data_IF_456363024854
#
_entry.id   IF_456363024854
#
_cell.length_a   1.000
_cell.length_b   1.000
_cell.length_c   1.000
_cell.angle_alpha   90.00
_cell.angle_beta   90.00
_cell.angle_gamma   90.00
#
_symmetry.space_group_name_H-M   'P 1'
#
loop_
_entity.id
_entity.type
_entity.pdbx_description
1 polymer ?
#
# COMPACT_ATOMS: atom_id res chain seq x y z
N UNK A 1 -39.60 -35.17 32.59
CA UNK A 1 -40.17 -36.38 31.63
C UNK A 1 -40.53 -35.48 30.23
N UNK A 2 -39.19 -35.15 29.62
CA UNK A 2 -39.84 -34.89 28.17
C UNK A 2 -38.36 -35.10 27.40
N UNK A 3 -38.10 -36.05 26.71
CA UNK A 3 -36.98 -36.38 25.60
C UNK A 3 -37.05 -35.47 24.11
N UNK A 4 -35.98 -35.27 23.49
CA UNK A 4 -35.61 -34.32 22.33
C UNK A 4 -35.22 -35.68 21.92
N UNK A 5 -35.30 -35.17 20.54
CA UNK A 5 -35.41 -36.51 19.17
C UNK A 5 -33.84 -36.14 18.61
N UNK A 6 -32.94 -36.79 18.75
CA UNK A 6 -31.82 -36.69 17.67
C UNK A 6 -31.96 -36.41 16.29
N UNK A 7 -31.22 -35.64 15.45
CA UNK A 7 -30.99 -35.51 14.23
C UNK A 7 -30.08 -36.08 13.84
N UNK A 8 -30.42 -36.85 12.74
CA UNK A 8 -29.65 -37.72 11.36
C UNK A 8 -28.44 -37.12 10.92
N UNK A 9 -26.87 -37.58 11.06
CA UNK A 9 -26.74 -36.46 9.56
C UNK A 9 -26.35 -37.13 8.95
N UNK A 10 -27.20 -36.99 7.39
CA UNK A 10 -26.82 -37.29 6.47
C UNK A 10 -25.88 -36.89 5.48
N UNK A 11 -25.14 -38.16 5.68
CA UNK A 11 -23.69 -38.22 4.61
C UNK A 11 -23.87 -38.61 2.55
N UNK A 12 -24.23 -37.61 2.00
CA UNK A 12 -24.47 -37.85 0.76
C UNK A 12 -23.02 -38.15 0.42
N UNK A 13 -23.06 -39.79 -0.26
CA UNK A 13 -22.04 -40.16 -0.99
C UNK A 13 -22.30 -40.10 -2.47
N UNK A 14 -21.93 -39.28 -3.24
CA UNK A 14 -21.45 -39.36 -4.61
C UNK A 14 -20.72 -40.67 -4.87
N UNK A 15 -21.67 -41.33 -5.58
CA UNK A 15 -20.63 -42.32 -6.23
C UNK A 15 -20.55 -42.08 -7.66
N UNK A 16 -19.26 -41.91 -8.14
CA UNK A 16 -19.19 -41.78 -9.70
C UNK A 16 -19.22 -43.22 -10.17
N UNK A 17 -20.29 -43.50 -11.35
CA UNK A 17 -20.34 -44.93 -11.98
C UNK A 17 -19.29 -44.60 -13.40
N UNK A 18 -17.92 -45.04 -13.60
CA UNK A 18 -17.46 -44.93 -15.07
C UNK A 18 -18.19 -45.88 -15.78
N UNK A 19 -18.29 -45.42 -16.79
CA UNK A 19 -19.14 -46.83 -18.14
C UNK A 19 -17.82 -46.72 -18.48
N UNK A 20 -17.11 -48.04 -19.14
CA UNK A 20 -16.14 -48.42 -19.87
C UNK A 20 -16.45 -48.36 -21.45
N UNK A 21 -16.43 -47.48 -22.45
CA UNK A 21 -16.21 -47.33 -23.66
C UNK A 21 -15.47 -46.45 -24.42
N UNK A 22 -14.52 -47.50 -25.11
CA UNK A 22 -13.85 -46.26 -26.54
C UNK A 22 -12.44 -45.30 -25.87
N UNK A 23 -11.24 -45.76 -26.06
CA UNK A 23 -9.96 -45.55 -25.88
C UNK A 23 -9.87 -43.88 -27.04
N UNK A 24 -9.65 -42.77 -25.66
CA UNK A 24 -9.12 -41.71 -25.54
C UNK A 24 -8.22 -41.79 -23.87
N UNK A 25 -7.24 -41.47 -24.09
CA UNK A 25 -6.35 -41.26 -23.10
C UNK A 25 -6.33 -39.96 -22.69
N UNK A 26 -7.39 -39.27 -22.06
CA UNK A 26 -7.48 -38.18 -21.28
C UNK A 26 -6.66 -37.95 -20.06
N UNK A 27 -6.30 -37.56 -19.67
CA UNK A 27 -5.65 -37.22 -18.56
C UNK A 27 -6.56 -36.49 -17.60
N UNK A 28 -6.72 -37.30 -16.65
CA UNK A 28 -7.87 -36.94 -15.46
C UNK A 28 -6.66 -35.72 -14.71
N UNK A 29 -6.70 -34.40 -15.36
CA UNK A 29 -5.87 -33.65 -14.38
C UNK A 29 -6.54 -33.37 -12.84
N UNK A 30 -6.24 -33.95 -11.81
CA UNK A 30 -6.83 -34.01 -10.60
C UNK A 30 -6.69 -32.38 -10.05
N UNK A 31 -7.90 -31.87 -10.11
CA UNK A 31 -8.38 -30.71 -9.77
C UNK A 31 -8.63 -30.75 -8.12
N UNK A 32 -7.46 -30.55 -7.26
CA UNK A 32 -7.31 -30.28 -6.46
C UNK A 32 -7.96 -28.88 -6.14
N UNK A 33 -8.83 -28.89 -5.36
CA UNK A 33 -9.62 -27.76 -5.30
C UNK A 33 -9.01 -26.45 -4.68
N UNK A 34 -8.27 -25.47 -5.53
CA UNK A 34 -7.78 -24.18 -5.14
C UNK A 34 -8.18 -24.28 -3.82
N UNK A 35 -7.05 -24.05 -2.56
CA UNK A 35 -7.58 -23.49 -1.50
C UNK A 35 -7.63 -22.35 -1.88
N UNK A 36 -8.65 -21.55 -1.39
CA UNK A 36 -8.86 -20.13 -1.02
C UNK A 36 -7.88 -19.69 -0.01
N UNK A 37 -7.04 -19.42 0.21
CA UNK A 37 -6.15 -18.58 0.83
C UNK A 37 -7.04 -18.09 1.88
N UNK A 38 -7.28 -19.38 3.12
CA UNK A 38 -7.64 -18.41 4.28
C UNK A 38 -6.95 -16.93 4.67
N UNK A 39 -7.66 -15.65 4.06
CA UNK A 39 -7.53 -14.58 5.02
C UNK A 39 -7.57 -15.10 6.61
N UNK A 40 -6.57 -15.69 6.87
CA UNK A 40 -7.13 -15.59 8.30
C UNK A 40 -6.57 -14.27 9.04
N UNK A 41 -7.57 -13.51 9.14
CA UNK A 41 -8.12 -12.61 9.58
C UNK A 41 -7.90 -12.53 11.41
N UNK A 42 -6.28 -12.50 11.93
CA UNK A 42 -6.02 -11.86 13.25
C UNK A 42 -7.23 -11.08 14.13
N UNK A 43 -7.32 -11.58 14.91
CA UNK A 43 -9.25 -9.83 15.21
C UNK A 43 -8.42 -8.88 14.79
N UNK A 44 -9.13 -8.06 14.15
CA UNK A 44 -8.85 -6.29 14.04
C UNK A 44 -8.78 -6.13 15.46
N UNK A 45 -7.60 -5.77 15.98
CA UNK A 45 -7.72 -4.75 16.88
C UNK A 45 -7.91 -3.43 16.82
N UNK A 46 -9.37 -3.08 17.38
CA UNK A 46 -9.87 -1.76 17.40
C UNK A 46 -8.53 -0.58 17.74
N UNK A 47 -8.72 0.62 17.42
CA UNK A 47 -7.77 1.50 18.31
C UNK A 47 -8.63 2.78 18.59
N UNK A 48 -8.86 3.69 19.27
CA UNK A 48 -9.55 4.60 19.51
C UNK A 48 -9.20 5.72 18.75
N UNK A 49 -8.52 5.90 18.05
CA UNK A 49 -8.50 7.18 16.70
C UNK A 49 -8.82 6.93 15.57
N UNK A 50 -8.49 7.31 14.06
CA UNK A 50 -8.13 7.13 13.12
C UNK A 50 -7.25 6.61 13.28
N UNK A 51 -7.38 5.46 12.28
CA UNK A 51 -5.41 5.06 11.74
C UNK A 51 -5.79 5.97 9.91
N UNK A 52 -4.25 6.22 9.85
CA UNK A 52 -3.96 6.76 8.50
C UNK A 52 -2.96 6.37 7.72
N UNK A 53 -1.61 5.34 8.00
CA UNK A 53 -1.37 4.84 7.31
C UNK A 53 -0.46 3.54 8.05
N UNK A 54 -0.05 2.38 7.42
CA UNK A 54 0.54 1.16 7.56
C UNK A 54 2.03 1.19 6.86
N UNK A 55 2.53 0.61 7.56
CA UNK A 55 4.00 0.12 6.83
C UNK A 55 4.64 -1.13 7.49
N UNK A 56 4.72 -2.15 6.53
CA UNK A 56 5.66 -2.94 7.01
C UNK A 56 7.09 -3.25 6.22
N UNK A 57 8.04 -3.97 7.33
CA UNK A 57 9.36 -4.28 7.20
C UNK A 57 9.46 -5.14 6.10
N UNK A 58 10.57 -5.72 5.82
CA UNK A 58 10.89 -6.91 5.12
C UNK A 58 11.06 -8.05 5.77
N UNK A 59 11.35 -7.48 7.16
CA UNK A 59 11.55 -8.49 8.56
C UNK A 59 10.49 -8.80 8.87
N UNK A 60 8.69 -8.21 8.21
CA UNK A 60 7.48 -8.60 8.94
C UNK A 60 7.17 -8.23 10.31
N UNK A 61 7.77 -6.93 10.78
CA UNK A 61 7.01 -6.05 11.67
C UNK A 61 6.05 -5.35 10.76
N UNK A 62 4.99 -4.47 11.26
CA UNK A 62 4.31 -4.05 10.57
C UNK A 62 3.76 -2.95 11.68
N UNK A 63 3.77 -1.62 11.60
CA UNK A 63 3.32 -0.33 12.42
C UNK A 63 2.26 0.12 11.39
N UNK A 64 0.92 0.45 12.44
CA UNK A 64 -0.38 0.95 11.96
C UNK A 64 0.12 2.81 12.90
N UNK A 65 -0.59 3.52 11.67
CA UNK A 65 0.15 5.20 12.87
C UNK A 65 -1.35 5.74 12.13
N UNK A 66 -2.33 6.29 13.53
CA UNK A 66 -2.89 7.42 13.37
C UNK A 66 -2.68 8.78 14.74
N UNK A 67 -3.34 9.58 14.18
CA UNK A 67 -3.95 10.74 14.72
C UNK A 67 -5.02 11.46 15.31
N UNK A 68 -4.78 11.68 16.57
CA UNK A 68 -6.27 12.16 17.26
C UNK A 68 -6.34 13.70 16.30
N UNK A 69 -7.45 14.11 15.86
CA UNK A 69 -7.99 15.94 16.05
C UNK A 69 -8.85 16.52 17.65
N UNK A 70 -8.81 15.91 18.28
CA UNK A 70 -9.10 16.24 19.44
C UNK A 70 -8.45 16.00 20.57
N UNK A 71 -7.23 15.63 20.90
CA UNK A 71 -6.31 15.27 21.75
C UNK A 71 -4.90 14.65 21.59
N UNK A 72 -4.07 16.06 21.52
CA UNK A 72 -2.63 16.02 21.71
C UNK A 72 -2.08 14.46 22.36
N UNK A 73 -2.67 14.31 22.97
CA UNK A 73 -1.93 13.33 24.04
C UNK A 73 -2.38 11.72 23.50
N UNK A 74 -2.76 11.67 22.80
CA UNK A 74 -3.66 10.75 22.16
C UNK A 74 -2.72 9.97 20.56
N UNK A 75 -1.68 10.07 20.11
CA UNK A 75 -1.33 9.43 19.03
C UNK A 75 -1.61 7.54 19.32
N UNK A 76 -2.97 6.45 18.48
CA UNK A 76 -2.74 5.73 18.75
C UNK A 76 -1.76 5.03 17.78
N UNK A 77 -1.03 3.99 17.88
CA UNK A 77 -0.15 3.23 17.33
C UNK A 77 -0.25 1.55 17.82
N UNK A 78 -0.52 0.70 16.82
CA UNK A 78 -0.06 -0.52 16.81
C UNK A 78 0.92 -0.77 16.13
N UNK A 79 1.93 -1.62 16.98
CA UNK A 79 3.15 -2.71 16.12
C UNK A 79 2.64 -4.19 16.11
N UNK A 80 2.57 -4.44 14.94
CA UNK A 80 2.40 -6.07 14.70
C UNK A 80 3.87 -6.45 14.65
N UNK A 81 4.17 -7.62 15.67
CA UNK A 81 5.68 -8.28 15.98
C UNK A 81 5.39 -9.93 15.43
N UNK A 82 6.01 -10.09 14.36
CA UNK A 82 5.76 -11.44 13.72
C UNK A 82 6.55 -12.59 14.49
N UNK A 83 6.98 -12.27 15.99
CA UNK A 83 7.21 -13.38 16.42
C UNK A 83 6.03 -13.81 17.78
N UNK A 84 5.87 -13.14 17.89
CA UNK A 84 4.38 -13.53 18.90
C UNK A 84 2.93 -13.18 18.01
N UNK A 85 2.81 -12.95 16.63
CA UNK A 85 1.52 -12.96 15.98
C UNK A 85 0.84 -11.90 16.35
N UNK A 86 0.63 -11.00 17.11
CA UNK A 86 -0.16 -9.63 17.64
C UNK A 86 0.41 -8.92 17.24
N UNK A 87 -0.70 -7.64 17.38
CA UNK A 87 -0.58 -6.17 17.57
C UNK A 87 -0.61 -6.20 19.02
N UNK A 88 0.45 -4.91 19.44
CA UNK A 88 0.69 -4.42 20.48
C UNK A 88 0.60 -2.99 20.12
N UNK A 89 0.25 -2.14 21.35
CA UNK A 89 0.01 -0.78 21.78
C UNK A 89 2.35 -0.34 21.50
N UNK A 90 2.25 0.46 20.93
CA UNK A 90 3.53 1.37 20.61
C UNK A 90 3.48 2.77 20.75
N UNK A 91 4.36 3.48 21.36
CA UNK A 91 4.71 4.97 22.27
C UNK A 91 4.75 5.62 20.81
N UNK A 92 4.37 6.32 20.96
CA UNK A 92 4.81 7.42 19.22
C UNK A 92 5.30 8.80 20.27
N UNK A 93 6.21 9.33 19.63
CA UNK A 93 6.50 10.87 19.91
C UNK A 93 5.24 11.80 20.08
N UNK A 94 5.27 13.10 20.72
CA UNK A 94 4.05 13.98 20.70
C UNK A 94 3.91 14.76 19.53
N UNK A 95 2.80 14.53 18.56
CA UNK A 95 2.84 15.47 17.38
C UNK A 95 1.24 16.57 17.96
N UNK A 96 1.44 17.63 17.49
CA UNK A 96 0.67 18.19 17.28
C UNK A 96 -0.75 17.80 16.79
N UNK A 97 -1.66 18.80 17.13
CA UNK A 97 -3.47 17.89 17.33
C UNK A 97 -3.48 18.18 15.80
N UNK A 98 -2.99 18.60 15.15
CA UNK A 98 -3.30 18.77 13.78
C UNK A 98 -2.50 17.64 12.50
N UNK A 99 -1.82 16.77 12.71
CA UNK A 99 -0.86 15.87 12.30
C UNK A 99 -1.63 14.83 11.88
N UNK A 100 -0.94 14.55 10.12
CA UNK A 100 -2.03 13.82 9.32
C UNK A 100 -0.63 13.10 8.65
N UNK A 101 -0.76 11.54 8.72
CA UNK A 101 0.30 11.09 8.33
C UNK A 101 -0.34 10.79 6.67
N UNK A 102 0.70 11.06 5.06
CA UNK A 102 0.44 11.27 4.21
C UNK A 102 0.73 9.92 3.48
N UNK A 103 2.47 9.73 3.55
CA UNK A 103 2.59 8.32 3.32
C UNK A 103 3.64 7.59 3.66
N UNK A 104 4.08 6.44 3.89
CA UNK A 104 4.66 5.80 4.58
C UNK A 104 5.48 4.49 3.40
N UNK A 105 7.10 4.33 3.88
CA UNK A 105 7.74 3.52 3.04
C UNK A 105 8.62 2.37 3.90
N UNK A 106 8.63 1.57 4.17
CA UNK A 106 10.19 0.44 5.16
C UNK A 106 10.98 -0.06 4.28
N UNK A 107 12.16 -0.64 5.05
CA UNK A 107 13.02 -1.60 4.80
C UNK A 107 12.81 -2.47 5.06
N UNK A 108 14.67 -3.20 5.83
CA UNK A 108 14.70 -4.65 6.27
C UNK A 108 13.67 -4.38 7.96
N UNK A 109 14.59 -3.04 8.42
CA UNK A 109 14.44 -3.16 9.85
C UNK A 109 13.60 -1.87 10.40
N UNK A 110 13.27 -1.05 9.93
CA UNK A 110 12.33 0.31 9.78
C UNK A 110 11.64 0.69 8.91
N UNK A 111 10.63 1.84 9.35
CA UNK A 111 10.07 2.71 8.28
C UNK A 111 10.21 4.18 8.59
N UNK A 112 9.90 4.93 7.14
CA UNK A 112 9.55 6.50 7.38
C UNK A 112 8.02 6.43 7.26
N UNK A 113 7.64 7.64 8.36
CA UNK A 113 6.40 8.22 7.61
C UNK A 113 6.30 9.72 7.67
N UNK A 114 5.94 9.65 6.68
CA UNK A 114 5.88 11.27 6.20
C UNK A 114 4.34 12.25 5.73
N UNK A 115 4.58 13.00 6.75
CA UNK A 115 2.69 13.95 5.84
C UNK A 115 3.41 15.18 7.02
N UNK A 116 2.78 16.08 7.13
CA UNK A 116 2.50 17.50 7.66
C UNK A 116 1.54 17.41 9.04
N UNK A 117 1.72 18.51 9.97
CA UNK A 117 1.23 18.72 11.08
C UNK A 117 1.28 20.58 11.26
N UNK A 118 0.68 21.04 12.57
CA UNK A 118 0.61 22.85 12.22
C UNK A 118 1.82 23.35 12.64
N UNK A 119 2.47 23.09 12.85
CA UNK A 119 4.28 22.91 13.24
C UNK A 119 5.19 22.71 12.61
N UNK A 120 4.38 22.55 10.87
CA UNK A 120 5.35 22.68 9.71
C UNK A 120 5.75 20.36 9.13
N UNK A 121 6.44 20.20 8.74
CA UNK A 121 6.18 18.50 7.84
C UNK A 121 6.18 18.31 9.22
N UNK A 122 6.12 16.56 8.89
CA UNK A 122 6.16 15.40 9.93
C UNK A 122 7.08 14.47 9.35
N UNK A 123 7.92 13.76 10.10
CA UNK A 123 9.42 12.49 9.43
C UNK A 123 8.95 11.85 10.85
N UNK A 124 8.45 10.53 11.13
CA UNK A 124 8.80 9.96 11.89
C UNK A 124 9.18 8.79 11.40
N UNK A 125 10.47 8.01 12.60
CA UNK A 125 11.55 6.93 11.97
C UNK A 125 10.69 5.67 12.95
N UNK A 126 10.34 4.76 12.69
CA UNK A 126 9.89 3.35 13.18
C UNK A 126 11.29 2.28 12.96
N UNK A 127 11.69 1.85 14.31
CA UNK A 127 12.68 1.08 14.47
C UNK A 127 12.39 -0.19 15.14
N UNK A 128 12.35 -1.66 14.31
CA UNK A 128 11.91 -2.72 14.17
C UNK A 128 12.24 -3.48 15.51
N UNK A 129 13.97 -3.32 15.66
CA UNK A 129 14.66 -3.71 16.23
C UNK A 129 14.46 -3.31 18.00
N UNK A 130 14.53 -2.11 17.91
CA UNK A 130 14.20 -1.10 19.42
C UNK A 130 12.59 -0.89 19.80
N UNK A 131 11.57 -1.83 18.71
CA UNK A 131 10.37 -1.07 19.45
C UNK A 131 9.96 0.13 19.11
N UNK A 132 10.37 1.39 18.77
CA UNK A 132 10.38 2.99 19.19
C UNK A 132 10.04 3.40 17.90
N UNK A 133 9.42 4.44 18.23
CA UNK A 133 9.33 5.68 16.94
C UNK A 133 9.71 6.65 17.58
N UNK A 134 10.86 7.32 16.34
CA UNK A 134 11.32 8.92 17.10
C UNK A 134 11.04 9.92 15.62
N UNK A 135 11.30 11.42 16.26
CA UNK A 135 10.59 12.14 15.10
C UNK A 135 12.01 12.68 14.65
N UNK A 136 12.30 12.74 13.07
CA UNK A 136 13.23 12.84 12.83
C UNK A 136 13.37 14.55 11.74
N UNK A 137 14.54 14.98 11.44
CA UNK A 137 14.27 16.29 10.96
C UNK A 137 13.97 16.53 9.50
N UNK A 138 12.70 17.23 9.50
CA UNK A 138 11.82 17.50 8.05
C UNK A 138 13.03 18.44 7.31
N UNK A 139 12.84 17.79 5.50
CA UNK A 139 13.75 18.89 5.29
C UNK A 139 13.38 20.18 4.83
N UNK A 140 14.42 21.01 5.40
CA UNK A 140 14.40 22.34 4.80
C UNK A 140 13.48 23.32 3.81
N UNK A 141 12.49 23.84 4.03
CA UNK A 141 11.93 24.41 3.45
C UNK A 141 10.57 23.64 2.43
N UNK A 142 10.57 22.64 3.12
CA UNK A 142 9.38 21.40 2.48
C UNK A 142 8.07 22.23 3.13
N UNK A 143 6.79 22.17 2.51
CA UNK A 143 5.32 22.86 2.59
C UNK A 143 4.39 21.24 2.17
N UNK A 144 4.97 20.31 1.81
CA UNK A 144 4.24 19.24 2.51
C UNK A 144 5.07 17.79 1.49
N UNK A 145 5.01 16.96 2.61
CA UNK A 145 5.81 15.93 1.72
C UNK A 145 4.46 14.46 1.92
N UNK A 146 4.40 14.73 0.36
CA UNK A 146 3.15 13.88 -0.11
C UNK A 146 3.77 12.04 -0.53
N UNK A 147 4.98 12.45 -0.93
CA UNK A 147 5.29 10.69 -1.34
C UNK A 147 6.55 10.27 -1.28
N UNK A 148 6.79 8.71 -0.14
CA UNK A 148 7.97 8.51 0.02
C UNK A 148 8.04 7.05 -0.56
N UNK A 149 9.78 6.77 -0.84
CA UNK A 149 10.15 5.56 -1.47
C UNK A 149 10.93 5.23 -0.49
N UNK A 150 11.22 4.05 -0.17
CA UNK A 150 12.72 3.47 0.33
C UNK A 150 12.85 2.40 -0.09
N UNK A 151 13.96 2.16 -0.60
CA UNK A 151 15.09 1.10 -1.81
C UNK A 151 15.75 0.40 -1.19
N UNK A 152 16.41 0.80 -0.33
CA UNK A 152 17.67 0.25 0.47
C UNK A 152 17.62 0.54 2.10
N UNK A 153 18.32 -0.05 2.79
CA UNK A 153 18.20 0.48 4.18
C UNK A 153 18.53 1.52 4.69
N UNK A 154 17.79 2.41 5.50
CA UNK A 154 17.72 3.27 6.08
C UNK A 154 17.69 5.07 4.63
N UNK A 155 17.92 4.38 3.42
CA UNK A 155 17.81 4.70 2.18
C UNK A 155 16.61 5.44 1.71
N UNK A 156 16.08 6.28 1.68
CA UNK A 156 14.65 6.82 0.97
C UNK A 156 14.81 8.08 0.28
N UNK A 157 13.41 8.13 -0.73
CA UNK A 157 13.39 9.75 -1.67
C UNK A 157 12.37 10.04 -1.21
N UNK A 158 11.93 11.56 -1.10
CA UNK A 158 10.24 11.93 -1.10
C UNK A 158 10.49 12.64 -2.31
N UNK A 159 8.75 13.01 -2.15
CA UNK A 159 8.32 14.27 -3.27
C UNK A 159 7.42 15.13 -2.11
N UNK A 160 8.16 16.45 -2.55
CA UNK A 160 7.61 17.70 -0.96
C UNK A 160 6.78 18.55 -2.21
N UNK A 161 6.24 19.25 -1.68
CA UNK A 161 5.52 20.58 -2.41
C UNK A 161 6.35 21.82 -2.00
N UNK A 162 7.82 22.23 -3.20
CA UNK A 162 7.94 23.62 -2.66
C UNK A 162 7.28 24.65 -3.44
N UNK A 163 8.20 25.78 -2.86
CA UNK A 163 6.92 27.03 -2.94
C UNK A 163 7.28 27.35 -4.55
N UNK A 164 7.78 26.60 -5.68
CA UNK A 164 8.37 26.71 -7.04
C UNK A 164 7.81 25.83 -7.78
N UNK A 165 7.25 24.57 -6.92
CA UNK A 165 6.31 23.07 -7.58
C UNK A 165 7.16 21.74 -6.91
N UNK A 166 6.84 21.18 -7.14
CA UNK A 166 7.53 19.51 -6.99
C UNK A 166 8.76 19.70 -6.56
N UNK A 167 9.42 18.94 -5.92
CA UNK A 167 10.99 18.58 -5.41
C UNK A 167 10.95 17.44 -5.10
N UNK A 168 12.14 16.82 -5.41
CA UNK A 168 13.05 15.25 -4.96
C UNK A 168 14.40 15.69 -4.14
N UNK A 169 13.77 14.56 -2.86
CA UNK A 169 15.14 14.69 -2.17
C UNK A 169 15.35 13.20 -1.51
N UNK A 170 16.39 13.27 -0.96
CA UNK A 170 16.86 11.58 -0.84
C UNK A 170 17.50 11.78 0.90
N UNK A 171 17.28 10.46 1.09
CA UNK A 171 17.99 10.52 2.56
C UNK A 171 18.86 9.10 2.55
N UNK A 172 20.03 8.70 3.54
CA UNK A 172 21.05 7.87 3.66
C UNK A 172 20.86 7.45 4.90
N UNK A 173 20.05 8.35 5.91
CA UNK A 173 20.55 7.72 7.35
C UNK A 173 19.11 7.89 7.43
N UNK A 174 18.19 7.49 7.37
CA UNK A 174 16.57 7.59 7.36
C UNK A 174 15.84 8.92 8.21
N UNK A 175 16.37 9.93 7.58
CA UNK A 175 15.60 10.73 7.17
C UNK A 175 16.49 11.55 8.45
N UNK A 176 17.79 11.35 8.80
CA UNK A 176 18.25 12.44 9.58
C UNK A 176 18.73 13.72 8.75
N UNK A 177 19.16 13.64 7.55
CA UNK A 177 19.42 14.27 7.21
C UNK A 177 19.18 14.16 5.33
N UNK A 178 18.96 15.50 4.65
CA UNK A 178 18.33 15.48 3.32
C UNK A 178 19.31 15.93 2.52
N UNK A 179 19.15 15.51 1.34
CA UNK A 179 19.82 16.30 -0.10
C UNK A 179 19.62 17.18 -0.43
N UNK A 180 20.16 18.14 -0.74
CA UNK A 180 19.63 19.35 -1.74
C UNK A 180 18.69 19.50 -2.36
N UNK A 181 17.40 19.94 -2.45
CA UNK A 181 15.86 19.70 -3.04
C UNK A 181 16.43 19.81 -4.72
N UNK A 182 16.21 19.08 -5.30
CA UNK A 182 15.90 19.13 -7.11
C UNK A 182 14.75 19.12 -7.66
N UNK A 183 14.70 20.23 -8.08
CA UNK A 183 13.10 20.77 -9.05
C UNK A 183 12.85 19.92 -9.71
N UNK A 184 11.33 19.40 -10.41
CA UNK A 184 11.37 18.54 -11.46
C UNK A 184 11.00 19.55 -12.64
N UNK A 185 10.74 20.82 -12.44
CA UNK A 185 10.54 21.93 -13.19
C UNK A 185 8.87 21.96 -13.81
N UNK A 186 8.18 21.32 -12.91
CA UNK A 186 6.35 21.22 -13.18
C UNK A 186 5.90 22.66 -12.61
N UNK A 187 5.05 22.82 -12.99
CA UNK A 187 4.27 24.26 -12.02
C UNK A 187 3.92 23.54 -10.79
N UNK A 188 3.62 24.61 -9.82
CA UNK A 188 3.56 24.53 -8.62
C UNK A 188 2.31 24.05 -7.85
N UNK A 189 0.95 24.08 -8.90
CA UNK A 189 -0.28 23.57 -8.79
C UNK A 189 -0.51 22.05 -9.60
N UNK A 190 0.44 21.57 -9.40
CA UNK A 190 0.43 19.93 -9.75
C UNK A 190 0.60 19.15 -8.83
N UNK A 191 -0.42 18.16 -8.53
CA UNK A 191 -0.02 17.33 -7.44
C UNK A 191 0.73 16.34 -7.53
N UNK A 192 1.80 16.32 -6.35
CA UNK A 192 2.14 15.00 -6.49
C UNK A 192 0.87 13.21 -6.52
N UNK A 193 1.09 12.20 -7.09
CA UNK A 193 -0.09 11.30 -6.68
C UNK A 193 1.08 10.14 -6.24
N UNK A 194 2.08 9.79 -7.04
CA UNK A 194 2.79 8.18 -6.00
C UNK A 194 4.33 8.63 -6.86
N UNK A 195 5.09 7.56 -6.05
CA UNK A 195 6.22 7.78 -6.27
C UNK A 195 6.67 6.51 -5.99
N UNK A 196 7.97 5.51 -6.85
CA UNK A 196 8.74 4.49 -6.22
C UNK A 196 10.16 4.23 -6.92
N UNK A 197 10.93 3.70 -5.77
CA UNK A 197 12.31 4.21 -6.50
C UNK A 197 12.48 2.47 -6.28
N UNK A 198 13.15 1.66 -7.46
CA UNK A 198 13.38 0.30 -7.24
C UNK A 198 14.90 -0.02 -6.94
N UNK A 199 15.31 1.50 -7.26
CA UNK A 199 16.99 1.46 -7.03
C UNK A 199 17.28 2.85 -6.53
N UNK A 200 18.12 3.31 -6.30
CA UNK A 200 19.33 4.37 -6.09
C UNK A 200 19.42 5.48 -7.35
N UNK A 201 19.42 4.75 -8.78
CA UNK A 201 19.05 5.50 -9.40
C UNK A 201 18.22 6.02 -10.26
N UNK A 202 17.10 4.82 -10.18
CA UNK A 202 15.89 4.46 -11.05
C UNK A 202 14.52 4.90 -9.94
N UNK A 203 14.31 5.88 -10.50
CA UNK A 203 12.77 6.43 -9.57
C UNK A 203 11.60 6.64 -10.76
N UNK A 204 10.16 6.24 -10.78
CA UNK A 204 9.36 6.58 -11.25
C UNK A 204 8.12 7.88 -10.57
N UNK A 205 7.87 9.04 -11.08
CA UNK A 205 7.45 9.42 -10.00
C UNK A 205 5.88 10.24 -10.86
N UNK A 206 4.57 10.43 -10.61
CA UNK A 206 3.57 10.68 -11.19
C UNK A 206 2.62 11.94 -10.33
N UNK A 207 2.10 12.50 -11.42
CA UNK A 207 1.62 13.83 -10.95
C UNK A 207 0.32 14.25 -11.48
N UNK A 208 -0.78 14.91 -10.83
CA UNK A 208 -2.04 14.88 -11.48
C UNK A 208 -1.92 17.03 -11.87
N UNK A 209 -1.67 17.15 -13.40
CA UNK A 209 -1.57 18.67 -13.69
C UNK A 209 -2.90 19.35 -13.34
N UNK A 210 -2.32 20.59 -13.44
CA UNK A 210 -3.89 21.55 -13.49
C UNK A 210 -5.38 21.15 -14.55
N UNK A 211 -4.86 20.60 -15.61
CA UNK A 211 -5.50 20.32 -16.18
C UNK A 211 -6.46 18.71 -16.08
N UNK A 212 -5.89 18.43 -14.89
CA UNK A 212 -6.08 16.89 -14.40
C UNK A 212 -6.21 15.97 -15.27
N UNK A 213 -4.94 16.36 -16.12
CA UNK A 213 -4.02 14.94 -16.98
C UNK A 213 -3.04 14.28 -15.74
N UNK A 214 -3.14 12.68 -16.24
CA UNK A 214 -1.39 12.40 -15.42
C UNK A 214 -0.34 12.51 -16.12
N UNK A 215 1.12 13.29 -15.62
CA UNK A 215 2.10 13.09 -16.05
C UNK A 215 3.04 12.28 -15.32
N UNK A 216 4.17 11.56 -16.06
CA UNK A 216 4.90 10.06 -15.46
C UNK A 216 6.01 11.05 -15.99
N UNK A 217 7.08 11.14 -14.81
CA UNK A 217 8.35 11.48 -14.76
C UNK A 217 9.25 10.24 -14.33
N UNK A 218 10.46 9.94 -14.98
CA UNK A 218 11.35 8.65 -14.71
C UNK A 218 12.67 9.58 -14.65
N UNK A 219 13.43 8.96 -13.49
CA UNK A 219 15.17 9.44 -13.45
C UNK A 219 15.47 8.01 -13.38
N UNK A 220 16.77 8.17 -14.29
CA UNK A 220 17.80 6.61 -13.87
C UNK A 220 19.53 7.34 -13.81
N UNK A 221 18.92 8.21 -13.23
CA UNK A 221 20.35 9.00 -12.61
C UNK A 221 20.14 9.42 -11.11
N UNK A 222 19.54 9.11 -10.21
CA UNK A 222 19.02 9.18 -8.79
C UNK A 222 18.47 10.48 -8.79
N UNK A 223 17.43 11.36 -9.17
CA UNK A 223 16.85 12.22 -9.73
C UNK A 223 17.50 13.59 -9.87
N UNK A 224 18.66 13.57 -10.37
CA UNK A 224 19.36 14.87 -10.64
C UNK A 224 18.97 15.12 -12.26
N UNK A 225 18.56 14.00 -13.33
CA UNK A 225 17.54 14.74 -14.07
C UNK A 225 16.22 14.14 -14.35
N UNK A 226 15.25 14.48 -14.67
CA UNK A 226 13.85 14.06 -15.24
C UNK A 226 13.20 13.78 -16.39
N UNK A 227 12.79 13.16 -16.61
CA UNK A 227 12.02 12.60 -18.38
C UNK A 227 10.77 12.38 -17.97
N UNK A 228 10.20 13.54 -18.60
CA UNK A 228 8.58 13.20 -18.59
C UNK A 228 8.41 11.82 -19.97
N UNK A 229 7.00 10.79 -19.46
CA UNK A 229 6.84 9.77 -19.93
C UNK A 229 5.35 10.28 -20.77
N UNK A 230 5.41 10.19 -21.99
CA UNK A 230 3.98 10.22 -22.94
C UNK A 230 3.42 9.02 -23.08
N UNK A 231 3.95 8.41 -23.00
CA UNK A 231 3.29 6.84 -23.13
C UNK A 231 1.39 6.86 -22.58
N UNK A 232 1.14 7.65 -21.91
CA UNK A 232 -0.43 7.70 -21.48
C UNK A 232 -1.39 7.96 -22.46
N UNK A 233 -1.16 8.59 -23.11
CA UNK A 233 -2.00 9.09 -24.56
C UNK A 233 -2.89 8.54 -25.26
N UNK A 234 -3.22 7.45 -24.32
CA UNK A 234 -4.59 6.45 -24.97
C UNK A 234 -5.45 6.08 -24.38
N UNK A 235 -5.17 6.21 -22.82
CA UNK A 235 -5.93 5.73 -21.93
C UNK A 235 -6.26 7.41 -20.56
N UNK A 236 -7.90 7.60 -20.59
CA UNK A 236 -8.37 8.31 -19.88
C UNK A 236 -8.40 8.26 -18.50
N UNK A 237 -7.11 8.44 -17.76
CA UNK A 237 -7.30 8.18 -16.80
C UNK A 237 -7.52 9.54 -15.87
N UNK A 238 -7.68 9.53 -14.00
CA UNK A 238 -7.73 10.67 -13.61
C UNK A 238 -6.48 10.94 -12.58
N UNK A 239 -6.06 9.64 -11.65
CA UNK A 239 -4.64 9.88 -11.31
C UNK A 239 -4.05 8.25 -11.21
N UNK A 240 -2.78 8.28 -10.99
CA UNK A 240 -2.35 7.04 -10.87
C UNK A 240 -1.66 7.35 -9.19
N UNK A 241 -2.67 6.73 -8.69
CA UNK A 241 -2.01 7.14 -6.91
C UNK A 241 -1.10 5.75 -6.19
N UNK A 242 -0.93 4.97 -6.65
CA UNK A 242 0.05 3.54 -6.13
C UNK A 242 0.60 3.27 -7.53
N UNK A 243 2.27 3.19 -7.36
CA UNK A 243 3.28 2.62 -7.47
C UNK A 243 3.96 1.48 -7.01
N UNK A 244 4.20 0.05 -7.65
CA UNK A 244 5.13 -0.51 -7.09
C UNK A 244 6.26 -1.19 -7.85
N UNK A 245 7.20 -0.74 -7.89
CA UNK A 245 8.51 -0.82 -8.91
C UNK A 245 9.09 -2.16 -8.26
N UNK A 246 9.57 -3.03 -9.04
CA UNK A 246 10.96 -3.61 -8.97
C UNK A 246 11.81 -3.61 -9.93
N UNK A 247 12.75 -3.37 -10.36
CA UNK A 247 13.73 -2.86 -11.40
C UNK A 247 12.47 -1.99 -12.37
N UNK A 248 12.85 -1.80 -13.87
CA UNK A 248 11.92 -1.65 -14.24
C UNK A 248 10.49 -2.04 -14.20
N UNK A 249 10.29 -2.64 -14.30
CA UNK A 249 8.63 -2.91 -14.17
C UNK A 249 7.59 -2.40 -12.87
N UNK A 250 6.96 -2.10 -13.40
CA UNK A 250 5.58 -1.24 -11.83
C UNK A 250 4.49 -2.07 -12.40
N UNK A 251 3.92 -2.29 -11.16
CA UNK A 251 2.47 -1.91 -10.92
C UNK A 251 2.38 -0.81 -10.55
N UNK A 252 0.79 -0.20 -10.60
CA UNK A 252 0.42 1.18 -10.65
C UNK A 252 -0.92 0.78 -10.40
N UNK A 253 -1.74 1.56 -9.39
CA UNK A 253 -3.28 1.79 -8.82
C UNK A 253 -3.65 3.10 -10.13
N UNK A 254 -4.39 2.91 -11.16
CA UNK A 254 -5.30 4.03 -11.97
C UNK A 254 -6.45 4.37 -11.51
N UNK A 255 -6.85 5.62 -11.13
CA UNK A 255 -8.07 5.68 -10.47
C UNK A 255 -8.61 6.74 -12.38
N UNK A 256 -10.12 5.93 -12.36
CA UNK A 256 -10.56 6.84 -13.32
C UNK A 256 -11.87 7.49 -12.74
N UNK A 257 -13.04 7.89 -13.92
CA UNK A 257 -14.17 8.42 -13.66
C UNK A 257 -15.37 7.28 -13.20
N UNK A 258 -14.89 6.29 -13.79
CA UNK A 258 -16.12 5.47 -13.08
C UNK A 258 -15.38 4.15 -12.49
N UNK A 259 -14.38 4.14 -11.60
CA UNK A 259 -13.51 3.09 -11.17
C UNK A 259 -12.14 3.41 -10.83
N UNK A 260 -11.68 2.25 -10.59
CA UNK A 260 -10.12 1.60 -10.47
C UNK A 260 -10.15 0.85 -11.49
N UNK A 261 -8.24 0.96 -11.83
CA UNK A 261 -7.77 -0.35 -12.56
C UNK A 261 -6.33 -0.54 -12.37
N UNK A 262 -5.85 -1.79 -11.84
CA UNK A 262 -4.15 -2.20 -11.93
C UNK A 262 -4.14 -2.19 -13.11
N UNK A 263 -2.83 -1.32 -13.37
CA UNK A 263 -1.85 -1.16 -14.35
C UNK A 263 -0.65 -1.90 -14.26
N UNK A 264 -0.35 -1.76 -15.55
CA UNK A 264 1.54 -2.24 -15.42
C UNK A 264 2.33 -1.51 -16.85
N UNK A 265 3.45 -1.48 -16.09
CA UNK A 265 4.58 -1.36 -16.92
C UNK A 265 5.51 -1.93 -17.03
N UNK A 266 5.97 -2.39 -18.38
CA UNK A 266 7.76 -3.70 -18.26
C UNK A 266 9.05 -2.65 -18.86
N UNK A 267 8.40 -1.70 -19.46
CA UNK A 267 9.69 -0.36 -19.62
C UNK A 267 9.71 0.62 -19.24
N UNK A 268 9.38 0.87 -17.67
CA UNK A 268 9.22 2.15 -17.10
C UNK A 268 8.80 3.01 -17.51
N UNK A 269 7.89 3.02 -17.65
CA UNK A 269 6.44 3.91 -17.91
C UNK A 269 6.67 4.67 -19.32
N UNK A 270 7.26 4.09 -20.13
CA UNK A 270 7.05 4.19 -21.41
C UNK A 270 5.79 3.80 -22.56
N UNK A 271 5.38 2.83 -21.59
CA UNK A 271 4.01 2.02 -22.32
C UNK A 271 3.23 1.67 -21.22
N UNK A 272 1.86 1.91 -21.27
CA UNK A 272 1.53 1.09 -20.02
C UNK A 272 -0.03 0.41 -20.36
N UNK A 273 -0.27 -1.33 -19.87
CA UNK A 273 -1.10 -1.75 -19.69
C UNK A 273 -1.95 -2.93 -18.84
N UNK A 274 -3.12 -2.74 -19.08
CA UNK A 274 -4.10 -2.96 -18.21
C UNK A 274 -4.05 -4.53 -17.71
N UNK A 275 -4.03 -4.38 -16.03
CA UNK A 275 -3.78 -5.64 -15.88
C UNK A 275 -5.65 -6.49 -15.24
N UNK A 276 -6.18 -5.22 -14.60
CA UNK A 276 -7.26 -5.63 -14.40
C UNK A 276 -8.55 -4.37 -14.40
N UNK A 277 -9.45 -4.66 -14.14
CA UNK A 277 -10.81 -3.45 -13.93
C UNK A 277 -11.52 -3.62 -12.71
N UNK A 278 -11.80 -2.93 -11.91
CA UNK A 278 -12.61 -2.78 -10.85
C UNK A 278 -13.81 -1.77 -11.12
N UNK A 279 -14.55 -2.11 -9.99
CA UNK A 279 -15.96 -1.32 -10.34
C UNK A 279 -16.17 -0.91 -8.62
N UNK A 280 -14.85 -0.90 -8.26
CA UNK A 280 -14.93 -0.39 -6.53
C UNK A 280 -13.70 1.18 -7.07
N UNK A 281 -13.90 1.66 -5.50
CA UNK A 281 -13.31 2.95 -5.46
C UNK A 281 -12.04 2.20 -4.76
N UNK A 282 -10.61 1.87 -5.27
CA UNK A 282 -9.34 1.36 -5.23
C UNK A 282 -8.91 2.45 -4.29
N UNK A 283 -8.09 2.21 -3.42
CA UNK A 283 -7.74 3.51 -2.39
C UNK A 283 -6.52 3.14 -2.76
N UNK A 284 -5.80 1.97 -2.41
CA UNK A 284 -4.30 1.84 -1.76
C UNK A 284 -3.86 0.28 -2.57
N UNK A 285 -3.11 -0.23 -3.07
CA UNK A 285 -2.16 -0.96 -3.50
C UNK A 285 -0.27 -1.66 -2.89
N UNK A 286 -0.28 -2.50 -2.36
CA UNK A 286 0.70 -2.87 -2.40
C UNK A 286 1.54 -4.14 -2.80
N UNK A 287 2.53 -4.20 -2.83
CA UNK A 287 3.17 -5.48 -3.27
C UNK A 287 4.54 -6.18 -2.50
N UNK A 288 4.13 -7.91 -2.13
CA UNK A 288 5.35 -8.01 -1.89
C UNK A 288 6.24 -8.65 -3.09
N UNK A 289 5.63 -8.65 -3.70
CA UNK A 289 6.35 -8.77 -5.42
C UNK A 289 5.53 -8.26 -6.35
N UNK A 290 5.84 -8.32 -7.60
CA UNK A 290 5.08 -7.49 -8.79
C UNK A 290 3.67 -8.90 -9.46
N UNK A 291 4.08 -10.17 -8.63
CA UNK A 291 3.18 -11.43 -8.52
C UNK A 291 2.23 -11.50 -7.69
N UNK A 292 2.80 -11.00 -6.55
CA UNK A 292 1.97 -10.64 -5.06
C UNK A 292 1.47 -9.54 -4.17
N UNK A 293 0.55 -9.05 -4.91
CA UNK A 293 -0.02 -7.60 -4.05
C UNK A 293 -1.28 -7.93 -3.46
N UNK A 294 -1.33 -6.70 -2.75
CA UNK A 294 -2.84 -6.62 -2.29
C UNK A 294 -3.46 -5.54 -2.64
N UNK A 295 -4.92 -5.28 -2.72
CA UNK A 295 -5.50 -4.39 -2.98
C UNK A 295 -6.12 -4.14 -2.04
N UNK A 296 -6.63 -2.64 -1.71
CA UNK A 296 -7.30 -2.28 -0.62
C UNK A 296 -8.59 -1.03 -0.92
N UNK A 297 -9.61 -1.15 -0.41
CA UNK A 297 -10.33 0.21 -0.88
C UNK A 297 -12.43 0.13 -0.17
N UNK A 298 -12.73 0.46 -1.14
CA UNK A 298 -14.51 0.65 -0.70
C UNK A 298 -15.68 -0.10 -2.05
N UNK A 299 -16.28 -0.72 -2.16
CA UNK A 299 -17.12 -0.61 -3.14
C UNK A 299 -18.16 0.37 -3.36
N UNK A 300 -18.66 0.31 -3.92
CA UNK A 300 -19.98 1.42 -4.23
C UNK A 300 -21.32 1.58 -3.40
N UNK A 301 -20.81 0.94 -2.50
CA UNK A 301 -21.94 1.14 -1.61
C UNK A 301 -21.12 1.41 0.14
N UNK A 302 -20.04 1.72 -0.36
CA UNK A 302 -18.96 2.28 0.86
C UNK A 302 -18.50 0.91 1.79
N UNK A 303 -19.02 -0.02 1.22
CA UNK A 303 -18.50 -1.56 2.45
C UNK A 303 -17.03 -1.47 1.92
N UNK A 304 -16.15 -2.09 2.97
CA UNK A 304 -15.15 -2.52 3.10
C UNK A 304 -14.53 -3.58 1.73
N UNK A 305 -13.38 -3.20 1.08
CA UNK A 305 -13.11 -4.26 0.25
C UNK A 305 -11.83 -4.37 0.01
N UNK A 306 -11.35 -5.56 -0.01
CA UNK A 306 -9.85 -6.10 0.05
C UNK A 306 -9.50 -7.59 -1.12
N UNK A 307 -8.52 -7.17 -1.82
CA UNK A 307 -8.21 -8.46 -2.78
C UNK A 307 -6.58 -8.66 -2.87
N UNK A 308 -6.53 -10.24 -3.28
CA UNK A 308 -5.20 -10.14 -3.51
C UNK A 308 -5.19 -10.60 -5.16
N UNK A 309 -3.96 -9.72 -5.62
CA UNK A 309 -3.94 -10.15 -6.65
C UNK A 309 -2.21 -10.83 -7.27
N UNK A 310 -2.50 -12.03 -7.38
CA UNK A 310 -1.44 -13.33 -7.90
C UNK A 310 -1.19 -13.46 -9.69
N UNK A 311 -0.43 -13.38 -10.20
CA UNK A 311 0.44 -13.04 -11.30
C UNK A 311 -1.16 -12.58 -12.11
N UNK A 312 -1.69 -11.60 -11.84
CA UNK A 312 -2.96 -11.01 -12.84
C UNK A 312 -4.46 -11.26 -12.29
N UNK A 313 -4.65 -12.44 -11.34
CA UNK A 313 -6.15 -13.04 -11.28
C UNK A 313 -6.04 -11.66 -10.10
N UNK A 314 -7.23 -12.00 -10.13
CA UNK A 314 -7.68 -11.11 -8.28
C UNK A 314 -8.60 -11.78 -8.05
N UNK A 315 -8.17 -12.08 -6.29
CA UNK A 315 -9.34 -12.91 -5.34
C UNK A 315 -9.75 -12.10 -4.88
N UNK A 316 -10.93 -11.66 -4.65
CA UNK A 316 -11.76 -11.25 -3.09
C UNK A 316 -11.89 -11.76 -2.48
N UNK A 317 -11.29 -10.96 -1.14
CA UNK A 317 -11.22 -11.33 0.34
C UNK A 317 -12.71 -11.27 0.63
N UNK A 318 -13.18 -12.48 1.34
CA UNK A 318 -14.54 -11.88 2.28
C UNK A 318 -14.19 -11.46 3.67
N UNK A 319 -14.67 -10.29 3.69
CA UNK A 319 -13.99 -9.54 5.32
C UNK A 319 -15.45 -9.72 5.74
N UNK A 320 -15.05 -10.62 7.46
CA UNK A 320 -16.23 -10.63 7.96
C UNK A 320 -16.25 -9.62 9.35
N UNK A 321 -15.85 -8.31 9.43
CA UNK A 321 -14.93 -7.67 10.74
C UNK A 321 -14.29 -6.48 10.24
N UNK A 322 -14.51 -6.13 9.13
CA UNK A 322 -13.79 -4.43 9.21
C UNK A 322 -14.97 -3.93 8.75
N UNK A 323 -15.47 -2.82 9.95
CA UNK A 323 -16.84 -2.08 9.44
C UNK A 323 -16.92 -0.88 8.59
N UNK A 324 -15.53 -0.41 8.32
CA UNK A 324 -14.92 0.87 7.91
C UNK A 324 -14.18 0.21 6.20
N UNK A 325 -14.79 1.46 4.79
CA UNK A 325 -13.29 0.86 4.03
C UNK A 325 -12.14 1.14 4.51
N UNK A 326 -11.62 0.55 3.50
CA UNK A 326 -9.77 -0.04 3.67
C UNK A 326 -9.03 0.93 3.32
N UNK A 327 -8.41 2.02 3.97
CA UNK A 327 -7.55 3.05 4.05
C UNK A 327 -6.26 3.20 3.48
N UNK A 328 -5.57 2.14 4.00
CA UNK A 328 -3.94 1.64 3.20
C UNK A 328 -3.83 0.29 3.59
N UNK A 329 -3.18 -0.18 2.84
CA UNK A 329 -2.11 -1.63 3.11
C UNK A 329 -0.54 -1.41 2.98
N UNK A 330 0.41 -2.10 3.21
CA UNK A 330 1.35 -1.86 2.89
C UNK A 330 1.60 -4.08 3.58
N UNK A 331 2.64 -3.94 2.64
CA UNK A 331 3.62 -5.60 2.81
C UNK A 331 5.13 -5.72 2.82
N UNK A 332 5.20 -6.35 4.01
CA UNK A 332 6.63 -7.12 4.39
C UNK A 332 6.78 -7.95 3.45
N UNK A 333 7.88 -9.02 3.78
CA UNK A 333 8.54 -10.54 2.75
C UNK A 333 7.26 -11.33 2.90
N UNK A 334 6.69 -11.53 3.82
CA UNK A 334 5.53 -12.61 3.74
C UNK A 334 4.00 -12.49 4.33
N UNK A 335 4.05 -11.00 5.02
CA UNK A 335 2.59 -10.77 5.70
C UNK A 335 2.44 -9.60 5.16
N UNK A 336 1.18 -9.18 4.89
CA UNK A 336 0.95 -7.90 4.63
C UNK A 336 0.05 -6.70 5.55
N UNK A 337 -0.27 -5.90 5.94
CA UNK A 337 -1.44 -5.39 6.70
C UNK A 337 -2.28 -4.50 6.39
N UNK A 338 -3.64 -4.28 6.87
CA UNK A 338 -4.61 -3.25 6.17
C UNK A 338 -5.04 -2.50 7.11
N UNK A 339 -5.50 -1.31 6.63
CA UNK A 339 -6.07 -0.21 7.93
C UNK A 339 -7.13 -0.35 7.70
N UNK A 340 -8.31 -0.33 8.15
CA UNK A 340 -9.48 0.91 8.50
C UNK A 340 -9.55 2.35 9.11
N UNK A 341 -10.59 2.75 9.32
CA UNK A 341 -10.76 3.78 9.66
C UNK A 341 -9.96 3.89 11.52
N UNK A 342 -10.62 2.69 12.18
CA UNK A 342 -10.06 2.38 13.53
C UNK A 342 -9.61 0.78 13.81
N UNK A 343 -9.17 0.38 12.62
CA UNK A 343 -9.29 -1.02 12.61
C UNK A 343 -7.62 -1.27 11.76
N UNK A 344 -6.97 -2.42 12.39
CA UNK A 344 -5.99 -2.85 11.97
C UNK A 344 -6.08 -4.59 11.46
N UNK A 345 -5.64 -5.42 10.43
CA UNK A 345 -5.79 -6.71 10.15
C UNK A 345 -4.27 -6.73 9.82
N UNK A 346 -4.12 -8.15 10.36
CA UNK A 346 -2.67 -9.01 9.37
C UNK A 346 -3.15 -9.77 8.12
N UNK A 347 -2.42 -9.84 6.99
CA UNK A 347 -2.67 -10.82 6.20
C UNK A 347 -1.95 -11.64 5.41
N UNK A 348 -2.22 -12.83 5.06
CA UNK A 348 -1.11 -14.03 4.65
C UNK A 348 -1.52 -14.16 3.13
N UNK A 349 -1.27 -13.40 2.23
CA UNK A 349 -1.90 -13.46 0.81
C UNK A 349 -1.07 -14.65 0.36
#
# INVERSE_FOLDING_TARGET
MNRVPAHVRSLVRIAATCSLAGVVLASCASTTPAVIPHVTGLPAISFSVPLSAVGCTTSNSCVALGTSDFDASLSSVGEYRSANGRWAPLDVPSADTSANIQSSSCWSDGCLFVGSQLSGELVWRYNANSHSINSEIAPTGALGIEAISCYASMTCAILDSGKSGPRFLTTHDAGTTWSTPVSFGVPSQDSVTALSCPSDLDCIASFLNASNGIEVYVTNDGGATWTLRTGFSTITWAALTSLNCAGRKCLGLAKLSTGSRVVRTDNFGHSWSKVTSLRSSILTLACMSLKRCVVGGMTSSSAPWLATLTSGSLKVAKLTYVPTPIADVACGSKICAAIGVTTVMTLRP
#
